data_IF_932937247690
#
_entry.id   IF_932937247690
#
_cell.length_a   1.000
_cell.length_b   1.000
_cell.length_c   1.000
_cell.angle_alpha   90.00
_cell.angle_beta   90.00
_cell.angle_gamma   90.00
#
_symmetry.space_group_name_H-M   'P 1'
#
loop_
_entity.id
_entity.type
_entity.pdbx_description
1 polymer ?
#
# COMPACT_ATOMS: atom_id res chain seq x y z
N UNK A 1 -17.19 5.20 11.93
CA UNK A 1 -18.18 5.42 10.73
C UNK A 1 -19.78 4.92 10.96
N UNK A 2 -20.73 5.63 11.62
CA UNK A 2 -22.18 5.00 11.11
C UNK A 2 -22.35 5.00 10.30
N UNK A 3 -21.97 3.89 9.11
CA UNK A 3 -22.41 3.77 7.92
C UNK A 3 -24.23 3.82 7.82
N UNK A 4 -24.92 5.14 7.19
CA UNK A 4 -26.78 5.08 7.17
C UNK A 4 -27.14 3.92 6.39
N UNK A 5 -26.32 3.09 6.09
CA UNK A 5 -26.41 1.35 5.63
C UNK A 5 -27.29 0.29 6.26
N UNK A 6 -27.47 0.58 7.49
CA UNK A 6 -27.56 -0.03 8.54
C UNK A 6 -26.66 -1.46 9.03
N UNK A 7 -26.41 -2.07 10.24
CA UNK A 7 -25.86 -3.14 10.46
C UNK A 7 -24.88 -4.16 9.19
N UNK A 8 -25.31 -4.67 8.57
CA UNK A 8 -25.09 -5.37 7.52
C UNK A 8 -24.05 -4.76 6.45
N UNK A 9 -24.73 -3.82 5.83
CA UNK A 9 -23.50 -3.15 4.96
C UNK A 9 -22.48 -2.54 5.59
N UNK A 10 -22.75 -2.49 7.33
CA UNK A 10 -21.36 -1.76 8.15
C UNK A 10 -20.33 -2.96 8.14
N UNK A 11 -20.93 -4.06 8.78
CA UNK A 11 -20.13 -5.24 8.51
C UNK A 11 -19.34 -5.45 7.35
N UNK A 12 -20.01 -5.46 6.52
CA UNK A 12 -19.29 -5.79 4.99
C UNK A 12 -18.59 -4.61 4.98
N UNK A 13 -18.42 -3.43 5.17
CA UNK A 13 -17.19 -2.37 4.30
C UNK A 13 -16.03 -2.32 5.71
N UNK A 14 -16.11 -2.68 6.70
CA UNK A 14 -15.31 -3.01 7.64
C UNK A 14 -14.90 -4.52 7.51
N UNK A 15 -15.31 -5.56 6.97
CA UNK A 15 -14.48 -6.99 6.61
C UNK A 15 -13.53 -6.48 5.36
N UNK A 16 -14.26 -6.06 4.20
CA UNK A 16 -13.49 -5.54 2.92
C UNK A 16 -12.09 -4.76 3.05
N UNK A 17 -12.44 -3.77 4.43
CA UNK A 17 -11.46 -2.75 4.76
C UNK A 17 -10.40 -3.97 5.54
N UNK A 18 -10.75 -4.41 6.27
CA UNK A 18 -9.90 -5.37 7.18
C UNK A 18 -8.91 -6.45 6.37
N UNK A 19 -9.66 -6.53 5.11
CA UNK A 19 -9.16 -7.45 4.06
C UNK A 19 -8.39 -6.64 2.72
N UNK A 20 -8.40 -5.43 2.55
CA UNK A 20 -7.42 -4.64 2.09
C UNK A 20 -6.46 -4.30 3.02
N UNK A 21 -6.56 -3.76 4.64
CA UNK A 21 -5.83 -3.81 5.04
C UNK A 21 -4.29 -4.97 5.74
N UNK A 22 -4.87 -6.39 5.89
CA UNK A 22 -4.15 -7.35 5.78
C UNK A 22 -3.35 -7.35 4.42
N UNK A 23 -3.74 -7.34 3.14
CA UNK A 23 -3.16 -7.35 2.02
C UNK A 23 -1.84 -6.85 1.91
N UNK A 24 -2.12 -4.94 2.25
CA UNK A 24 -1.05 -4.22 2.56
C UNK A 24 -0.11 -4.43 3.41
N UNK A 25 -0.54 -5.01 4.54
CA UNK A 25 0.54 -5.66 5.65
C UNK A 25 1.22 -6.79 5.05
N UNK A 26 0.50 -7.64 4.41
CA UNK A 26 1.22 -8.93 3.66
C UNK A 26 2.16 -8.36 2.51
N UNK A 27 1.83 -7.28 1.94
CA UNK A 27 2.92 -6.73 0.82
C UNK A 27 4.44 -5.53 1.58
N UNK A 28 3.86 -5.36 2.68
CA UNK A 28 5.20 -4.36 3.27
C UNK A 28 6.04 -5.54 4.20
N UNK A 29 5.39 -6.82 4.80
CA UNK A 29 6.12 -7.34 5.25
C UNK A 29 7.47 -8.32 4.17
N UNK A 30 6.84 -8.70 2.97
CA UNK A 30 7.40 -8.98 1.65
C UNK A 30 8.76 -8.14 1.11
N UNK A 31 8.05 -6.97 1.07
CA UNK A 31 8.57 -5.76 0.88
C UNK A 31 10.23 -5.37 1.93
N UNK A 32 9.64 -5.72 2.90
CA UNK A 32 10.51 -5.85 4.39
C UNK A 32 11.98 -6.83 4.28
N UNK A 33 11.29 -7.94 4.22
CA UNK A 33 11.93 -8.73 4.08
C UNK A 33 13.14 -9.35 2.71
N UNK A 34 12.47 -8.89 1.59
CA UNK A 34 13.43 -8.52 0.30
C UNK A 34 14.74 -7.32 0.77
N UNK A 35 14.27 -6.30 1.00
CA UNK A 35 15.40 -5.39 1.46
C UNK A 35 16.39 -5.70 2.70
N UNK A 36 15.65 -5.87 3.81
CA UNK A 36 16.63 -7.15 4.89
C UNK A 36 17.55 -7.71 4.39
N UNK A 37 17.26 -9.05 3.60
CA UNK A 37 17.69 -9.85 2.97
C UNK A 37 19.11 -9.54 1.95
N UNK A 38 18.74 -8.18 1.14
CA UNK A 38 19.89 -7.93 0.05
C UNK A 38 20.58 -7.11 0.74
N UNK A 39 20.09 -6.22 1.82
CA UNK A 39 20.77 -5.18 2.25
C UNK A 39 21.83 -5.85 3.62
N UNK A 40 21.48 -6.74 4.21
CA UNK A 40 22.11 -7.38 5.30
C UNK A 40 23.20 -8.50 4.87
N UNK A 41 22.71 -8.81 3.54
CA UNK A 41 23.93 -9.55 3.04
C UNK A 41 24.84 -8.77 2.20
N UNK A 42 24.81 -7.90 1.43
CA UNK A 42 25.40 -6.68 1.13
C UNK A 42 26.53 -6.27 2.45
N UNK A 43 26.45 -5.69 3.78
CA UNK A 43 26.20 -5.60 5.03
C UNK A 43 27.74 -6.59 5.60
N UNK A 44 27.26 -7.64 5.50
CA UNK A 44 28.11 -8.55 5.72
C UNK A 44 29.67 -9.22 4.94
N UNK A 45 29.00 -8.47 3.54
CA UNK A 45 29.88 -9.18 2.50
C UNK A 45 31.16 -7.38 2.81
N UNK A 46 30.75 -6.57 2.81
CA UNK A 46 31.46 -5.70 3.19
C UNK A 46 32.24 -5.45 4.59
N UNK A 47 31.81 -6.19 6.12
CA UNK A 47 32.58 -6.56 7.08
C UNK A 47 33.38 -8.05 6.79
N UNK A 48 33.45 -8.90 5.57
CA UNK A 48 33.58 -9.76 6.03
C UNK A 48 33.57 -10.86 6.71
N UNK A 49 32.27 -10.90 7.42
CA UNK A 49 31.27 -12.10 7.89
C UNK A 49 30.57 -12.84 7.44
N UNK A 50 31.18 -13.82 7.20
CA UNK A 50 30.03 -14.95 6.73
C UNK A 50 28.93 -15.05 7.83
N UNK A 51 27.91 -15.20 7.38
CA UNK A 51 26.76 -15.37 8.37
C UNK A 51 26.27 -16.19 7.57
N UNK A 52 24.95 -17.45 8.10
CA UNK A 52 24.09 -17.69 7.61
C UNK A 52 22.85 -16.91 7.17
N UNK A 53 22.86 -16.02 6.34
CA UNK A 53 21.40 -15.41 6.29
C UNK A 53 20.81 -15.65 5.30
N UNK A 54 19.20 -16.53 5.61
CA UNK A 54 18.49 -16.86 4.36
C UNK A 54 17.33 -16.12 4.37
N UNK A 55 16.54 -16.45 3.15
CA UNK A 55 15.56 -15.27 3.04
C UNK A 55 14.34 -15.63 4.10
N UNK A 56 14.49 -17.10 4.86
CA UNK A 56 13.24 -16.95 5.81
C UNK A 56 13.81 -16.36 7.32
N UNK A 57 14.82 -16.05 7.33
CA UNK A 57 15.41 -15.72 8.66
C UNK A 57 15.62 -14.08 8.63
N UNK A 58 15.23 -13.58 7.35
CA UNK A 58 14.84 -11.98 6.95
C UNK A 58 13.76 -11.84 7.06
N UNK A 59 12.72 -12.71 6.82
CA UNK A 59 10.81 -12.27 7.29
C UNK A 59 11.21 -12.38 8.73
N UNK A 60 11.24 -13.69 9.43
CA UNK A 60 11.39 -13.91 11.40
C UNK A 60 12.09 -12.15 11.44
N UNK A 61 13.24 -11.44 10.97
CA UNK A 61 13.79 -10.26 11.67
C UNK A 61 12.59 -9.07 11.72
N UNK A 62 11.11 -9.18 10.60
CA UNK A 62 10.68 -8.38 10.62
C UNK A 62 9.60 -8.60 11.58
N UNK A 63 9.74 -9.67 12.65
CA UNK A 63 8.83 -10.08 13.80
C UNK A 63 9.23 -9.39 15.04
N UNK A 64 10.68 -9.11 14.51
CA UNK A 64 11.17 -7.98 15.85
C UNK A 64 10.31 -6.71 16.11
N UNK A 65 9.92 -6.30 15.09
CA UNK A 65 8.36 -5.04 14.68
C UNK A 65 7.22 -5.57 15.80
N UNK A 66 6.81 -6.53 16.45
CA UNK A 66 5.82 -7.04 17.48
C UNK A 66 5.66 -6.49 18.68
N UNK A 67 6.75 -6.03 19.36
CA UNK A 67 6.50 -5.13 20.62
C UNK A 67 5.80 -3.76 20.14
N UNK A 68 5.86 -2.91 19.09
CA UNK A 68 5.51 -2.04 18.72
C UNK A 68 4.07 -2.33 17.89
N UNK A 69 3.92 -3.19 16.90
CA UNK A 69 2.19 -3.65 16.80
C UNK A 69 1.73 -3.53 17.95
N UNK A 70 1.88 -4.34 19.28
CA UNK A 70 1.15 -3.95 20.68
C UNK A 70 0.79 -2.60 21.24
N UNK A 71 1.33 -1.65 20.74
CA UNK A 71 1.32 -0.01 21.60
C UNK A 71 -0.33 0.46 21.35
N UNK A 72 -0.71 0.54 22.05
CA UNK A 72 -2.26 1.19 22.55
C UNK A 72 -2.74 2.66 21.56
N UNK A 73 -1.78 3.44 21.51
CA UNK A 73 -1.82 5.04 21.45
C UNK A 73 -1.48 5.13 20.01
N UNK A 74 -2.65 5.05 19.21
CA UNK A 74 -2.31 5.64 18.05
C UNK A 74 -1.47 6.85 17.32
N UNK A 75 -1.59 7.54 18.59
CA UNK A 75 -0.65 9.08 18.08
C UNK A 75 0.57 8.62 18.19
N UNK A 76 1.18 8.41 19.32
CA UNK A 76 2.15 7.68 19.40
C UNK A 76 3.42 6.28 17.85
N UNK A 77 1.79 5.94 17.52
CA UNK A 77 2.41 5.42 15.97
C UNK A 77 2.10 6.47 14.58
N UNK A 78 1.48 7.18 15.22
CA UNK A 78 1.14 8.33 14.04
C UNK A 78 3.05 8.96 13.64
N UNK A 79 2.69 9.48 15.56
CA UNK A 79 4.43 10.31 15.46
C UNK A 79 6.03 9.49 14.97
N UNK A 80 5.62 8.25 15.38
CA UNK A 80 6.77 7.11 14.94
C UNK A 80 6.64 6.94 13.37
N UNK A 81 5.68 6.63 12.92
CA UNK A 81 5.47 7.04 11.34
C UNK A 81 6.18 8.35 10.93
N UNK A 82 5.81 9.36 11.04
CA UNK A 82 6.51 10.50 10.79
C UNK A 82 8.04 10.50 10.75
N UNK A 83 8.57 9.30 11.07
CA UNK A 83 9.82 9.37 11.24
C UNK A 83 10.60 8.61 9.90
N UNK A 84 9.21 8.13 9.18
CA UNK A 84 9.44 7.71 7.68
C UNK A 84 9.18 8.23 6.93
N UNK A 85 9.11 9.66 6.98
CA UNK A 85 8.92 10.15 5.34
C UNK A 85 10.15 10.57 4.56
N UNK A 86 11.52 11.07 5.69
CA UNK A 86 12.82 11.26 5.03
C UNK A 86 13.29 10.15 4.04
N UNK A 87 12.98 9.06 4.66
CA UNK A 87 13.27 7.61 3.94
C UNK A 87 12.85 7.30 2.93
N UNK A 88 11.41 8.18 2.73
CA UNK A 88 10.45 7.81 1.65
C UNK A 88 11.25 8.63 0.55
N UNK A 89 10.92 9.75 1.01
CA UNK A 89 11.78 10.78 0.03
C UNK A 89 13.28 10.86 -0.62
N UNK A 90 13.63 9.99 -0.02
CA UNK A 90 14.99 9.44 -0.09
C UNK A 90 15.33 8.39 -1.04
N UNK A 91 14.25 7.55 -1.27
CA UNK A 91 13.55 6.56 -2.02
C UNK A 91 13.47 7.32 -3.39
N UNK A 92 12.42 8.27 -3.24
CA UNK A 92 11.67 9.06 -4.46
C UNK A 92 13.06 9.35 -5.22
N UNK A 93 13.88 9.94 -4.37
CA UNK A 93 14.53 11.16 -5.13
C UNK A 93 15.99 10.19 -5.83
N UNK A 94 16.23 8.68 -5.18
CA UNK A 94 16.97 7.56 -5.79
C UNK A 94 16.70 7.13 -6.86
N UNK A 95 15.14 6.89 -7.04
CA UNK A 95 15.05 6.29 -8.52
C UNK A 95 14.91 7.49 -9.26
N UNK A 96 13.95 8.44 -9.02
CA UNK A 96 14.18 10.03 -9.78
C UNK A 96 15.66 10.55 -10.65
N UNK A 97 16.71 10.18 -9.52
CA UNK A 97 17.77 10.46 -10.07
C UNK A 97 18.35 9.58 -11.43
N UNK A 98 17.82 8.13 -11.22
CA UNK A 98 18.50 7.16 -12.39
C UNK A 98 17.67 7.59 -13.73
N UNK A 99 16.46 7.73 -13.56
CA UNK A 99 15.95 8.53 -14.65
C UNK A 99 15.71 9.53 -15.35
N UNK A 100 16.47 10.54 -14.25
CA UNK A 100 17.36 12.03 -14.94
C UNK A 100 18.46 11.71 -15.66
N UNK A 101 19.56 10.89 -14.66
CA UNK A 101 20.69 10.58 -15.17
C UNK A 101 20.57 9.67 -16.45
N UNK A 102 19.92 8.68 -16.78
CA UNK A 102 19.55 7.99 -17.79
C UNK A 102 19.45 8.68 -19.16
N UNK A 103 18.62 9.83 -18.86
CA UNK A 103 18.17 11.04 -20.15
C UNK A 103 19.06 11.66 -20.48
N UNK A 104 20.00 12.29 -19.71
CA UNK A 104 20.90 13.31 -19.28
C UNK A 104 22.30 12.67 -20.28
N UNK A 105 22.67 11.31 -20.30
CA UNK A 105 23.32 10.45 -20.64
C UNK A 105 23.06 9.97 -22.14
N UNK A 106 21.81 10.17 -22.42
CA UNK A 106 21.69 9.42 -24.06
C UNK A 106 21.06 8.15 -23.66
N UNK A 107 21.46 7.24 -22.47
CA UNK A 107 21.01 5.81 -22.79
C UNK A 107 20.45 5.17 -23.53
N UNK A 108 20.55 3.67 -24.42
CA UNK A 108 19.72 3.76 -25.26
C UNK A 108 18.41 3.42 -24.64
N UNK A 109 17.41 3.55 -25.58
CA UNK A 109 16.05 3.27 -25.27
C UNK A 109 15.37 2.48 -25.91
N UNK A 110 16.28 1.48 -26.01
CA UNK A 110 15.69 0.01 -27.09
C UNK A 110 14.81 -0.95 -26.25
N UNK A 111 14.87 -1.22 -25.08
CA UNK A 111 14.40 -1.78 -23.83
C UNK A 111 12.64 -0.98 -23.38
N UNK A 112 12.13 0.01 -23.54
CA UNK A 112 11.26 0.99 -23.67
C UNK A 112 10.24 0.72 -25.04
N UNK A 113 9.31 -0.12 -24.38
CA UNK A 113 7.72 -0.42 -25.06
C UNK A 113 7.07 0.58 -25.08
N UNK A 114 6.68 1.40 -25.65
CA UNK A 114 5.11 2.25 -25.93
C UNK A 114 4.59 1.33 -26.43
N UNK A 115 3.27 1.57 -26.07
CA UNK A 115 2.11 1.31 -25.96
C UNK A 115 0.83 0.44 -25.18
N UNK A 116 -0.10 0.02 -25.40
CA UNK A 116 -0.96 -0.70 -24.44
C UNK A 116 -0.50 -2.25 -24.51
N UNK A 117 -0.18 -2.82 -23.31
CA UNK A 117 0.28 -4.21 -22.44
C UNK A 117 -1.12 -4.76 -22.23
N UNK A 118 -1.46 -6.06 -22.11
CA UNK A 118 -2.15 -7.13 -21.75
C UNK A 118 -2.33 -6.53 -19.87
N UNK A 119 -0.81 -6.76 -19.51
CA UNK A 119 -0.61 -6.36 -18.26
C UNK A 119 -1.24 -4.62 -17.57
N UNK A 120 -2.43 -4.08 -18.59
CA UNK A 120 -3.17 -3.05 -18.31
C UNK A 120 -3.85 -3.35 -16.90
N UNK A 121 -4.73 -4.78 -16.71
CA UNK A 121 -4.98 -5.10 -15.60
C UNK A 121 -4.56 -4.85 -14.50
N UNK A 122 -3.35 -5.32 -14.35
CA UNK A 122 -2.18 -5.54 -13.04
C UNK A 122 -2.31 -4.41 -12.41
N UNK A 123 -1.76 -3.03 -13.83
CA UNK A 123 -1.63 -1.67 -13.20
C UNK A 123 -2.71 -1.47 -12.39
N UNK A 124 -3.93 -1.58 -12.89
CA UNK A 124 -5.33 -0.73 -12.71
C UNK A 124 -5.79 -1.39 -11.06
N UNK A 125 -5.46 -2.79 -11.17
CA UNK A 125 -5.23 -3.18 -9.57
C UNK A 125 -4.46 -2.40 -8.51
N UNK A 126 -3.30 -2.81 -8.83
CA UNK A 126 -2.35 -1.94 -8.08
C UNK A 126 -2.69 -0.57 -7.85
N UNK A 127 -2.73 0.56 -8.78
CA UNK A 127 -3.14 1.69 -8.92
C UNK A 127 -4.64 1.90 -7.56
N UNK A 128 -5.14 1.35 -8.04
CA UNK A 128 -6.94 1.09 -7.08
C UNK A 128 -6.34 1.32 -5.77
N UNK A 129 -4.98 0.52 -5.21
CA UNK A 129 -4.81 0.50 -3.76
C UNK A 129 -3.91 1.12 -3.54
N UNK A 130 -2.86 1.80 -4.13
CA UNK A 130 -2.08 3.07 -4.01
C UNK A 130 -3.04 4.59 -3.82
N UNK A 131 -4.27 4.74 -4.49
CA UNK A 131 -5.06 5.76 -4.57
C UNK A 131 -6.00 5.24 -3.02
N UNK A 132 -5.89 4.79 -2.32
CA UNK A 132 -6.49 4.04 -1.01
C UNK A 132 -6.65 4.60 -0.14
N UNK A 133 -7.25 5.86 0.60
CA UNK A 133 -7.49 6.14 1.96
C UNK A 133 -8.90 6.17 1.95
N UNK A 134 -9.62 6.35 1.60
CA UNK A 134 -11.44 5.86 1.80
C UNK A 134 -11.92 5.90 3.20
N UNK A 135 -11.24 4.54 3.54
CA UNK A 135 -11.80 4.23 4.73
C UNK A 135 -11.51 5.11 6.15
N UNK A 136 -10.33 5.86 6.22
CA UNK A 136 -9.61 6.70 6.68
C UNK A 136 -9.48 8.18 6.72
N UNK A 137 -10.31 8.74 5.28
CA UNK A 137 -9.97 10.19 4.71
C UNK A 137 -10.71 10.93 6.11
N UNK A 138 -12.26 10.39 6.32
CA UNK A 138 -13.33 11.37 7.57
C UNK A 138 -12.61 11.92 8.69
N UNK A 139 -11.62 11.02 9.75
CA UNK A 139 -11.11 11.16 10.80
C UNK A 139 -9.87 11.84 10.30
N UNK A 140 -9.37 12.32 9.18
CA UNK A 140 -7.76 13.20 9.05
C UNK A 140 -9.02 14.38 8.45
N UNK A 141 -9.77 14.58 7.80
CA UNK A 141 -10.53 15.88 7.47
C UNK A 141 -10.90 16.60 8.45
N UNK A 142 -11.41 16.01 9.58
CA UNK A 142 -12.28 16.48 10.71
C UNK A 142 -11.83 17.44 11.11
N UNK A 143 -10.51 17.80 10.75
CA UNK A 143 -9.57 18.65 12.14
C UNK A 143 -8.78 20.35 11.11
N UNK A 144 -9.73 20.20 9.56
CA UNK A 144 -9.10 20.92 8.73
C UNK A 144 -10.67 21.88 8.62
N UNK A 145 -10.36 23.09 8.03
CA UNK A 145 -11.59 23.91 7.83
C UNK A 145 -12.24 23.20 6.73
N UNK A 146 -14.03 23.36 7.31
CA UNK A 146 -14.82 22.28 6.73
C UNK A 146 -14.93 23.02 5.01
N UNK A 147 -14.66 24.59 4.62
CA UNK A 147 -15.15 25.18 3.40
C UNK A 147 -14.00 25.02 2.54
N UNK A 148 -12.67 23.94 2.92
CA UNK A 148 -11.55 23.63 2.32
C UNK A 148 -11.83 22.63 2.08
N UNK A 149 -12.49 21.50 2.80
CA UNK A 149 -12.46 19.80 2.29
C UNK A 149 -12.20 19.54 0.56
N UNK A 150 -13.12 19.90 0.09
CA UNK A 150 -12.88 19.58 -1.62
C UNK A 150 -11.39 20.02 -2.04
N UNK A 151 -11.13 20.76 -1.86
CA UNK A 151 -9.64 21.57 -2.56
C UNK A 151 -8.67 21.02 -1.88
N UNK A 152 -8.95 20.70 -0.12
CA UNK A 152 -7.33 20.41 0.10
C UNK A 152 -7.21 18.84 -0.21
N UNK A 153 -8.15 17.75 -0.44
CA UNK A 153 -8.54 16.84 -0.72
C UNK A 153 -8.11 16.39 -1.97
N UNK A 154 -8.82 17.18 -3.03
CA UNK A 154 -8.22 17.14 -4.57
C UNK A 154 -7.15 17.51 -4.75
N UNK A 155 -6.41 18.64 -4.06
CA UNK A 155 -4.85 19.25 -3.94
C UNK A 155 -4.00 17.35 -3.56
N UNK A 156 -4.21 17.23 -2.68
CA UNK A 156 -3.52 16.06 -2.08
C UNK A 156 -3.36 15.04 -3.16
N UNK A 157 -4.55 14.36 -3.83
CA UNK A 157 -4.77 13.66 -5.01
C UNK A 157 -4.05 13.78 -5.95
N UNK A 158 -4.16 14.58 -6.67
CA UNK A 158 -3.58 15.64 -7.81
C UNK A 158 -1.69 15.50 -7.40
N UNK A 159 -1.16 15.39 -6.20
CA UNK A 159 0.29 15.55 -5.51
C UNK A 159 0.82 14.59 -5.82
N UNK A 160 -0.50 13.48 -5.15
CA UNK A 160 -0.52 11.96 -5.13
C UNK A 160 -0.09 11.58 -6.35
N UNK A 161 -0.63 11.67 -7.79
CA UNK A 161 -1.20 11.28 -8.81
C UNK A 161 0.24 11.80 -9.38
N UNK A 162 1.06 13.20 -9.15
CA UNK A 162 1.92 13.72 -9.93
C UNK A 162 3.29 12.82 -9.60
N UNK A 163 3.42 12.28 -8.27
CA UNK A 163 4.46 11.88 -7.56
C UNK A 163 4.60 10.29 -8.09
N UNK A 164 3.22 9.23 -8.37
CA UNK A 164 3.98 8.20 -9.05
C UNK A 164 3.74 9.03 -10.88
N UNK A 165 2.92 9.44 -11.11
CA UNK A 165 3.85 9.39 -12.78
C UNK A 165 5.07 9.76 -12.39
N UNK A 166 5.24 10.58 -12.11
CA UNK A 166 6.93 11.12 -12.17
C UNK A 166 8.07 9.84 -11.59
N UNK A 167 7.66 9.15 -10.56
CA UNK A 167 8.55 8.10 -10.09
C UNK A 167 8.44 6.36 -10.93
N UNK A 168 7.00 6.53 -11.82
CA UNK A 168 6.40 5.51 -12.43
C UNK A 168 7.09 5.91 -14.18
N UNK A 169 7.51 6.79 -14.37
CA UNK A 169 7.89 7.74 -15.81
C UNK A 169 9.36 7.73 -15.71
N UNK A 170 9.84 8.20 -14.74
CA UNK A 170 11.49 8.25 -14.85
C UNK A 170 11.81 6.75 -13.96
N UNK A 171 11.15 6.12 -13.70
CA UNK A 171 11.69 4.92 -12.86
C UNK A 171 11.80 3.91 -14.21
N UNK A 172 10.94 3.73 -14.55
CA UNK A 172 11.00 3.13 -15.90
C UNK A 172 11.92 3.27 -17.19
N UNK A 173 12.23 4.31 -17.56
CA UNK A 173 13.49 5.22 -18.25
C UNK A 173 14.97 4.76 -17.46
N UNK A 174 14.86 4.89 -15.85
CA UNK A 174 16.34 5.25 -15.65
C UNK A 174 16.31 3.18 -15.14
N UNK A 175 15.57 2.33 -15.34
CA UNK A 175 15.80 1.13 -15.72
C UNK A 175 16.96 0.27 -15.73
N UNK A 176 17.83 -0.55 -15.64
CA UNK A 176 19.46 -1.10 -16.01
C UNK A 176 18.89 -1.85 -17.26
N UNK A 177 19.31 -1.80 -18.37
CA UNK A 177 19.19 -2.46 -19.61
C UNK A 177 19.47 -3.71 -19.56
N UNK A 178 18.73 -4.61 -20.51
CA UNK A 178 18.91 -6.32 -20.35
C UNK A 178 18.55 -7.15 -18.71
N UNK A 179 18.10 -5.87 -18.13
CA UNK A 179 17.31 -6.49 -16.62
C UNK A 179 15.61 -7.12 -16.89
N UNK A 180 15.01 -7.75 -16.36
CA UNK A 180 13.62 -7.81 -16.56
C UNK A 180 13.32 -6.76 -15.38
N UNK A 181 12.04 -6.16 -15.62
CA UNK A 181 11.63 -5.19 -14.69
C UNK A 181 10.70 -6.33 -13.33
N UNK A 182 11.51 -5.77 -12.23
CA UNK A 182 10.84 -6.80 -11.05
C UNK A 182 9.77 -5.88 -10.70
N UNK A 183 8.90 -6.51 -9.57
CA UNK A 183 8.08 -6.03 -9.09
C UNK A 183 8.89 -4.64 -8.07
N UNK A 184 9.40 -5.03 -7.53
CA UNK A 184 10.52 -4.19 -6.90
C UNK A 184 11.43 -3.84 -7.16
N UNK A 185 11.14 -2.37 -7.58
CA UNK A 185 11.82 -1.66 -8.54
C UNK A 185 13.72 -1.93 -7.75
N UNK A 186 13.89 -1.68 -6.65
CA UNK A 186 15.07 -1.72 -6.08
C UNK A 186 15.91 -3.17 -6.46
N UNK A 187 15.07 -4.47 -6.56
CA UNK A 187 15.74 -5.85 -6.92
C UNK A 187 16.38 -5.70 -8.39
N UNK A 188 16.01 -4.40 -9.48
CA UNK A 188 17.32 -3.94 -10.25
C UNK A 188 18.01 -3.94 -9.87
N UNK A 189 18.66 -2.85 -9.26
CA UNK A 189 19.73 -2.61 -8.72
C UNK A 189 20.94 -2.93 -7.78
N UNK A 190 21.77 -3.49 -8.40
CA UNK A 190 22.69 -4.53 -7.25
C UNK A 190 23.70 -4.08 -5.94
N UNK A 191 22.87 -4.43 -4.98
CA UNK A 191 23.75 -3.70 -3.57
C UNK A 191 24.65 -4.11 -3.20
N UNK A 192 25.75 -5.07 -3.79
CA UNK A 192 26.95 -5.65 -2.78
C UNK A 192 27.90 -4.19 -2.98
N UNK A 193 27.88 -3.42 -4.73
CA UNK A 193 28.85 -2.35 -5.07
C UNK A 193 28.10 -1.15 -5.14
N UNK A 194 26.97 -1.04 -5.07
CA UNK A 194 26.37 0.53 -5.13
C UNK A 194 26.06 0.60 -3.57
N UNK A 195 26.29 1.62 -2.79
CA UNK A 195 25.95 2.14 -1.74
C UNK A 195 24.82 3.22 -2.02
N UNK A 196 24.25 3.85 -2.93
CA UNK A 196 23.15 4.33 -2.88
C UNK A 196 22.27 3.28 -2.96
N UNK A 197 22.27 2.49 -4.18
CA UNK A 197 21.39 1.51 -4.27
C UNK A 197 20.83 0.50 -2.65
N UNK A 198 21.90 0.46 -1.56
CA UNK A 198 22.17 -0.21 -0.67
C UNK A 198 21.48 0.82 0.50
N UNK A 199 21.93 2.13 0.04
CA UNK A 199 21.28 3.25 1.43
C UNK A 199 19.87 2.95 0.92
N UNK A 200 18.92 3.51 -0.76
CA UNK A 200 17.88 3.03 -0.95
C UNK A 200 16.93 1.82 0.20
N UNK A 201 17.31 0.68 -0.38
CA UNK A 201 16.97 -0.38 0.27
C UNK A 201 16.69 -0.39 1.98
N UNK A 202 17.73 0.08 2.88
CA UNK A 202 18.10 0.71 3.76
C UNK A 202 16.77 1.58 4.48
N UNK A 203 16.70 2.51 3.39
CA UNK A 203 15.74 3.85 3.75
C UNK A 203 14.27 3.14 2.88
N UNK A 204 13.78 1.98 2.44
CA UNK A 204 12.98 1.63 1.95
C UNK A 204 12.79 0.79 3.45
N UNK A 205 13.54 -0.09 3.73
CA UNK A 205 12.84 -1.07 5.02
C UNK A 205 12.24 0.01 6.28
N UNK A 206 13.63 0.83 6.42
CA UNK A 206 13.24 1.62 7.56
C UNK A 206 11.99 2.21 7.74
N UNK A 207 11.85 3.05 6.27
CA UNK A 207 10.09 3.53 6.25
C UNK A 207 8.69 2.79 6.21
N UNK A 208 8.88 1.11 6.23
CA UNK A 208 8.11 0.34 5.90
C UNK A 208 7.99 -0.16 7.26
N UNK A 209 9.12 -0.22 7.76
CA UNK A 209 8.75 -0.66 9.21
C UNK A 209 8.20 0.59 10.33
N UNK A 210 8.24 1.83 10.19
CA UNK A 210 7.38 2.82 10.47
C UNK A 210 5.55 2.70 10.84
N UNK A 211 5.83 3.03 9.12
CA UNK A 211 4.55 2.31 8.84
C UNK A 211 3.84 1.06 9.15
N UNK A 212 4.20 -0.08 9.22
CA UNK A 212 3.50 -1.48 9.53
C UNK A 212 2.76 -1.34 11.09
N UNK A 213 3.34 -1.15 12.08
CA UNK A 213 2.09 -1.23 13.49
C UNK A 213 1.73 -0.42 13.03
N UNK A 214 0.89 0.60 12.57
CA UNK A 214 0.01 1.76 12.50
C UNK A 214 -1.17 0.41 11.59
N UNK A 215 -1.08 -0.36 10.29
CA UNK A 215 -2.06 -1.30 10.44
C UNK A 215 -2.80 -1.77 11.25
N UNK A 216 -1.72 -2.43 12.09
CA UNK A 216 -2.29 -3.45 13.10
C UNK A 216 -3.48 -2.70 14.08
N UNK A 217 -3.28 -1.15 14.41
CA UNK A 217 -3.82 -0.81 15.08
C UNK A 217 -4.81 -0.74 14.54
N UNK A 218 -4.87 -0.18 13.28
CA UNK A 218 -6.17 0.02 12.28
C UNK A 218 -7.29 -1.32 12.30
N UNK A 219 -6.10 -2.16 12.03
CA UNK A 219 -7.51 -3.76 12.00
C UNK A 219 -7.71 -4.16 13.24
N UNK A 220 -6.56 -3.98 13.87
CA UNK A 220 -7.48 -4.21 15.68
C UNK A 220 -8.50 -3.32 15.83
N UNK A 221 -8.72 -2.32 15.88
CA UNK A 221 -9.46 -1.00 16.04
C UNK A 221 -11.33 -1.34 15.20
N UNK A 222 -10.95 -2.12 13.89
CA UNK A 222 -11.97 -2.14 12.79
C UNK A 222 -12.58 -3.40 13.44
N UNK A 223 -11.38 -4.48 13.60
CA UNK A 223 -11.98 -6.27 14.07
C UNK A 223 -12.63 -6.23 15.53
N UNK A 224 -12.47 -5.07 16.84
CA UNK A 224 -12.30 -5.11 18.02
C UNK A 224 -14.25 -4.48 17.99
N UNK A 225 -14.15 -2.91 17.09
CA UNK A 225 -14.99 -2.32 16.92
C UNK A 225 -16.36 -2.95 16.10
N UNK A 226 -15.97 -3.73 15.59
CA UNK A 226 -17.42 -4.77 14.84
C UNK A 226 -17.81 -6.10 15.61
N UNK A 227 -16.75 -6.96 16.40
CA UNK A 227 -17.06 -8.01 17.19
C UNK A 227 -17.73 -7.36 18.87
N UNK A 228 -17.07 -6.76 19.19
CA UNK A 228 -17.14 -6.44 21.04
C UNK A 228 -17.65 -4.75 20.93
N UNK A 229 -17.47 -3.75 20.38
CA UNK A 229 -18.42 -2.58 19.97
C UNK A 229 -17.09 -1.89 21.07
N UNK A 230 -15.97 -2.47 21.38
CA UNK A 230 -15.06 -1.72 22.21
C UNK A 230 -13.65 -2.02 21.55
N UNK A 231 -12.78 -0.54 21.22
CA UNK A 231 -11.49 -0.01 20.38
C UNK A 231 -10.48 -1.46 20.79
N UNK A 232 -10.91 -1.73 22.51
CA UNK A 232 -9.92 -2.14 23.28
C UNK A 232 -10.44 -3.43 23.97
N UNK A 233 -10.93 -4.57 24.44
CA UNK A 233 -10.81 -5.10 24.96
C UNK A 233 -10.35 -5.83 25.90
N UNK A 234 -8.83 -6.09 25.81
CA UNK A 234 -8.30 -6.64 26.66
C UNK A 234 -6.63 -6.74 26.12
N UNK A 235 -5.78 -6.51 27.21
CA UNK A 235 -4.21 -7.05 26.00
C UNK A 235 -4.33 -8.31 25.61
N UNK A 236 -4.60 -9.77 26.56
CA UNK A 236 -4.32 -10.67 25.83
C UNK A 236 -5.10 -10.86 24.26
N UNK A 237 -5.98 -10.43 24.17
CA UNK A 237 -7.16 -10.39 22.72
C UNK A 237 -6.28 -9.55 21.93
N UNK A 238 -5.27 -8.93 22.51
CA UNK A 238 -4.74 -7.57 21.16
C UNK A 238 -3.69 -8.77 21.10
N UNK A 239 -2.89 -9.11 21.74
CA UNK A 239 -1.39 -9.79 21.44
C UNK A 239 -1.90 -10.86 20.51
N UNK A 240 -3.14 -11.70 20.87
CA UNK A 240 -3.67 -13.22 19.98
C UNK A 240 -3.99 -12.58 18.66
N UNK A 241 -4.65 -11.62 18.63
CA UNK A 241 -4.90 -10.79 17.08
C UNK A 241 -3.70 -10.23 16.55
N UNK A 242 -3.07 -9.73 17.00
CA UNK A 242 -1.39 -9.10 16.45
C UNK A 242 -0.67 -10.75 15.97
N UNK A 243 -0.73 -11.52 16.61
CA UNK A 243 0.13 -12.85 16.58
C UNK A 243 -0.62 -13.32 15.60
N UNK A 244 -2.10 -13.68 15.06
CA UNK A 244 -2.22 -14.20 14.03
C UNK A 244 -2.48 -13.33 12.73
N UNK A 245 -1.80 -12.16 13.20
CA UNK A 245 -1.58 -11.09 11.73
C UNK A 245 -0.55 -11.13 11.48
N UNK A 246 0.28 -11.12 11.99
CA UNK A 246 1.61 -10.96 12.38
C UNK A 246 2.49 -12.56 11.83
N UNK A 247 1.73 -13.75 11.94
CA UNK A 247 1.73 -15.08 11.83
C UNK A 247 1.66 -14.93 10.19
N UNK A 248 0.20 -14.75 9.96
CA UNK A 248 0.11 -14.54 8.33
C UNK A 248 0.83 -13.79 7.85
N UNK A 249 1.43 -12.61 7.71
CA UNK A 249 2.10 -11.86 7.22
C UNK A 249 3.41 -12.56 6.60
N UNK A 250 3.63 -12.96 7.88
CA UNK A 250 5.06 -13.91 8.18
C UNK A 250 4.87 -15.03 6.85
N UNK A 251 4.11 -15.72 7.10
CA UNK A 251 3.39 -17.33 6.45
C UNK A 251 3.57 -16.64 4.46
N UNK A 252 2.94 -15.71 4.24
CA UNK A 252 3.36 -15.13 2.86
C UNK A 252 4.55 -14.69 2.54
N UNK A 253 5.40 -14.00 3.38
CA UNK A 253 6.52 -13.30 2.94
C UNK A 253 7.93 -14.97 2.77
N UNK A 254 7.26 -15.77 3.62
CA UNK A 254 7.98 -17.08 3.66
C UNK A 254 7.46 -18.01 2.07
N UNK A 255 6.20 -18.36 2.10
CA UNK A 255 6.16 -18.79 0.85
C UNK A 255 5.46 -18.59 -0.04
N UNK A 256 5.08 -17.47 -0.36
CA UNK A 256 4.45 -16.31 -1.73
C UNK A 256 5.05 -15.12 -1.79
N UNK A 257 6.05 -14.71 -1.84
CA UNK A 257 6.70 -13.13 -1.77
C UNK A 257 6.29 -12.57 -3.60
N UNK A 258 5.45 -12.48 -4.09
CA UNK A 258 4.66 -12.07 -4.86
C UNK A 258 3.82 -10.61 -4.20
N UNK A 259 4.36 -9.77 -4.26
CA UNK A 259 4.12 -8.28 -3.64
C UNK A 259 2.88 -7.68 -4.97
N UNK A 260 3.63 -7.70 -6.17
CA UNK A 260 2.89 -7.30 -7.04
C UNK A 260 1.41 -8.18 -7.07
N UNK A 261 1.33 -9.52 -6.89
CA UNK A 261 0.40 -10.23 -6.93
C UNK A 261 -1.13 -10.07 -5.83
N UNK A 262 0.03 -9.97 -4.77
CA UNK A 262 -1.02 -9.39 -3.51
C UNK A 262 -1.36 -7.89 -3.51
N UNK A 263 -0.56 -6.93 -4.22
CA UNK A 263 -1.33 -5.43 -4.20
C UNK A 263 -2.70 -5.40 -5.14
N UNK A 264 -2.66 -6.24 -6.64
CA UNK A 264 -3.82 -6.07 -7.79
C UNK A 264 -4.84 -6.85 -7.44
N UNK A 265 -4.86 -8.28 -6.50
CA UNK A 265 -5.98 -8.61 -5.92
C UNK A 265 -6.76 -8.06 -4.87
N UNK A 266 -5.47 -7.48 -3.95
CA UNK A 266 -6.42 -6.61 -2.72
C UNK A 266 -6.81 -5.51 -3.27
N UNK A 267 -5.97 -4.53 -3.88
CA UNK A 267 -6.45 -3.54 -4.53
C UNK A 267 -8.02 -4.11 -5.74
N UNK A 268 -7.85 -4.63 -6.05
CA UNK A 268 -9.06 -4.54 -7.16
C UNK A 268 -10.14 -5.22 -6.87
N UNK A 269 -10.23 -6.23 -5.67
CA UNK A 269 -11.02 -6.97 -4.78
C UNK A 269 -11.78 -5.63 -3.51
N UNK A 270 -10.99 -4.96 -3.23
CA UNK A 270 -10.94 -4.22 -1.91
C UNK A 270 -11.80 -2.87 -2.70
N UNK A 271 -11.22 -2.22 -3.71
CA UNK A 271 -11.52 -1.19 -4.09
C UNK A 271 -12.60 -1.18 -4.67
N UNK A 272 -13.49 -2.29 -5.63
CA UNK A 272 -14.63 -2.51 -6.12
C UNK A 272 -15.24 -2.68 -4.91
N UNK A 273 -15.44 -3.00 -3.47
CA UNK A 273 -16.46 -2.38 -2.62
C UNK A 273 -16.50 -1.05 -2.25
N UNK A 274 -15.25 -0.41 -1.64
CA UNK A 274 -15.14 0.36 -1.34
C UNK A 274 -14.74 2.06 -1.30
N UNK A 275 -14.38 1.60 -2.91
CA UNK A 275 -14.17 3.20 -3.53
C UNK A 275 -15.31 2.75 -4.61
N UNK A 276 -15.65 2.18 -5.44
CA UNK A 276 -16.86 2.20 -6.68
C UNK A 276 -18.08 1.58 -5.91
N UNK A 277 -18.40 0.44 -5.51
CA UNK A 277 -20.01 0.45 -4.71
C UNK A 277 -20.81 1.18 -3.74
N UNK A 278 -19.60 1.14 -2.26
CA UNK A 278 -19.97 1.65 -1.10
C UNK A 278 -20.26 3.39 -1.31
N UNK A 279 -19.48 4.38 -1.78
CA UNK A 279 -20.19 5.52 -2.06
C UNK A 279 -21.14 5.75 -3.18
N UNK A 280 -20.97 5.26 -4.01
CA UNK A 280 -22.24 5.27 -5.14
C UNK A 280 -23.53 4.66 -4.38
N UNK A 281 -23.48 3.50 -3.53
CA UNK A 281 -24.63 3.00 -2.90
C UNK A 281 -25.16 4.49 -2.08
N UNK A 282 -24.23 5.03 -1.33
CA UNK A 282 -24.52 5.77 -0.52
C UNK A 282 -25.48 7.54 -1.18
N UNK A 283 -24.71 7.71 -2.19
CA UNK A 283 -25.13 8.46 -2.68
C UNK A 283 -26.47 8.53 -3.47
N UNK A 284 -26.96 7.33 -4.22
CA UNK A 284 -27.84 7.24 -4.63
C UNK A 284 -29.39 6.85 -3.45
N UNK A 285 -28.57 6.22 -2.35
CA UNK A 285 -29.78 6.74 -1.25
C UNK A 285 -29.84 7.70 -0.67
N UNK A 286 -28.89 8.69 -0.40
CA UNK A 286 -29.47 10.01 -0.32
C UNK A 286 -30.25 10.94 -1.34
N UNK A 287 -29.67 10.62 -2.79
CA UNK A 287 -30.33 11.21 -3.83
C UNK A 287 -32.09 10.69 -4.30
N UNK A 288 -32.38 9.38 -3.33
CA UNK A 288 -33.71 8.83 -3.13
C UNK A 288 -34.51 9.14 -2.08
N UNK A 289 -33.68 9.79 -1.14
CA UNK A 289 -34.43 9.71 0.06
C UNK A 289 -34.73 11.70 0.18
N UNK A 290 -34.22 11.98 -0.99
CA UNK A 290 -34.26 13.43 -1.31
C UNK A 290 -35.25 13.82 -2.33
N UNK A 291 -35.41 12.76 -3.25
CA UNK A 291 -36.37 12.61 -4.35
C UNK A 291 -35.67 13.93 -5.79
N UNK A 292 -33.88 13.81 -5.46
CA UNK A 292 -33.44 14.45 -6.62
C UNK A 292 -32.86 13.34 -8.04
N UNK A 293 -33.62 12.21 -7.96
CA UNK A 293 -33.54 11.53 -9.06
C UNK A 293 -33.36 11.53 -10.18
N UNK A 294 -32.18 11.80 -10.61
CA UNK A 294 -31.93 11.95 -12.21
C UNK A 294 -31.19 10.63 -13.33
N UNK A 295 -31.80 10.57 -13.94
CA UNK A 295 -31.62 9.08 -15.16
C UNK A 295 -30.10 9.48 -15.69
N UNK A 296 -29.38 10.91 -16.04
CA UNK A 296 -28.12 11.07 -16.35
C UNK A 296 -27.12 11.07 -15.30
N UNK A 297 -27.51 10.76 -13.89
CA UNK A 297 -26.48 10.47 -12.38
C UNK A 297 -27.01 9.13 -12.90
N UNK A 298 -27.49 8.37 -12.49
CA UNK A 298 -27.89 7.33 -12.42
C UNK A 298 -26.78 6.49 -13.46
N UNK A 299 -27.02 6.97 -14.82
CA UNK A 299 -25.61 5.79 -15.94
C UNK A 299 -24.76 6.07 -15.66
N UNK A 300 -24.09 7.37 -14.96
CA UNK A 300 -22.61 7.92 -15.03
C UNK A 300 -22.15 7.17 -13.58
N UNK A 301 -22.64 6.79 -12.95
CA UNK A 301 -22.69 5.94 -11.28
C UNK A 301 -22.49 4.24 -12.05
N UNK A 302 -23.56 4.33 -12.68
CA UNK A 302 -23.42 2.88 -13.15
C UNK A 302 -22.26 2.35 -13.87
N UNK A 303 -21.90 3.42 -14.98
CA UNK A 303 -20.43 3.24 -15.36
C UNK A 303 -19.43 2.99 -14.55
N UNK A 304 -19.28 4.13 -13.80
CA UNK A 304 -18.30 4.08 -12.46
C UNK A 304 -17.86 2.57 -12.04
N UNK A 305 -18.99 2.03 -11.34
CA UNK A 305 -19.22 0.14 -10.67
C UNK A 305 -18.55 -0.44 -11.85
N UNK A 306 -18.96 -0.58 -13.02
CA UNK A 306 -18.78 -1.28 -14.46
C UNK A 306 -17.14 -0.83 -14.64
N UNK A 307 -16.76 0.08 -14.29
CA UNK A 307 -15.85 0.12 -14.45
C UNK A 307 -14.19 -0.86 -13.46
N UNK A 308 -15.14 -0.31 -12.09
CA UNK A 308 -14.58 -1.37 -11.00
C UNK A 308 -14.70 -2.50 -11.11
N UNK A 309 -15.74 -3.07 -11.68
CA UNK A 309 -15.97 -4.86 -12.21
C UNK A 309 -15.01 -5.19 -13.53
N UNK A 310 -14.68 -4.32 -14.28
CA UNK A 310 -13.83 -4.70 -15.33
C UNK A 310 -12.66 -4.96 -14.68
N UNK A 311 -12.11 -3.52 -13.82
CA UNK A 311 -10.55 -3.95 -13.00
C UNK A 311 -10.67 -5.28 -12.40
N UNK A 312 -11.67 -5.78 -11.59
CA UNK A 312 -11.68 -6.94 -11.06
C UNK A 312 -11.48 -7.95 -12.11
N UNK A 313 -12.24 -8.12 -13.16
CA UNK A 313 -12.43 -9.31 -13.86
C UNK A 313 -10.86 -9.46 -14.52
N UNK A 314 -10.14 -8.07 -15.31
CA UNK A 314 -8.82 -8.04 -15.59
C UNK A 314 -7.78 -8.58 -14.61
N UNK A 315 -7.88 -9.15 -13.04
CA UNK A 315 -6.99 -9.80 -12.81
C UNK A 315 -6.83 -11.12 -12.73
N UNK A 316 -7.67 -11.94 -13.98
CA UNK A 316 -7.93 -13.10 -14.05
C UNK A 316 -7.66 -13.34 -15.05
N UNK A 317 -7.66 -12.52 -16.53
CA UNK A 317 -7.50 -12.59 -17.56
C UNK A 317 -5.88 -12.32 -18.27
#
# INVERSE_FOLDING_TARGET
MQYHFGKRAQAVTVSVSVFVLMGACIAYHVLMKQCAFTAFHAAFDWLGVHVHWTPSAAALFVCLLFPLTNVKEFATLVRFNSLGIPFLLFTIVFITYHGVHAVATHAPMDDIAFGAKSTFGVLGGIVTLSFFIHNAIQPIIRHSNPANYARDVTAAYVLVGMSYITVGVLGYIGFPTGVPIQQNFLDAFPANRDVFAFAARMSLLLQLATVYPLFFVIIRTQVFGLVFQNTWPSAWRVVLLNLGIMATTTAFAVYYPHVGDILRFTGAAGGLVLIFVAPIGLHWKQQRAQRLWTWGSMLVHVVIVLVGVTLLVLQFV
#
